data_IF_080606645774
#
_entry.id   IF_080606645774
#
_cell.length_a   1.000
_cell.length_b   1.000
_cell.length_c   1.000
_cell.angle_alpha   90.00
_cell.angle_beta   90.00
_cell.angle_gamma   90.00
#
_symmetry.space_group_name_H-M   'P 1'
#
loop_
_entity.id
_entity.type
_entity.pdbx_description
1 polymer ?
#
# COMPACT_ATOMS: atom_id res chain seq x y z
N UNK A 1 16.25 -24.58 7.62
CA UNK A 1 16.40 -23.76 6.93
C UNK A 1 16.29 -22.34 7.21
N UNK A 2 16.64 -21.13 7.47
CA UNK A 2 16.62 -19.67 7.86
C UNK A 2 15.95 -18.76 6.95
N UNK A 3 14.30 -18.72 7.50
CA UNK A 3 13.94 -17.62 6.67
C UNK A 3 14.11 -16.67 6.72
N UNK A 4 14.24 -15.57 5.20
CA UNK A 4 15.01 -14.85 4.51
C UNK A 4 13.82 -14.23 4.05
N UNK A 5 13.79 -12.54 4.42
CA UNK A 5 13.11 -12.12 3.59
C UNK A 5 13.51 -10.52 3.34
N UNK A 6 14.18 -10.25 2.34
CA UNK A 6 15.10 -9.52 1.22
C UNK A 6 13.88 -7.89 1.33
N UNK A 7 13.75 -7.21 1.03
CA UNK A 7 13.32 -5.81 0.81
C UNK A 7 13.79 -4.32 0.52
N UNK A 8 13.25 -3.84 -0.46
CA UNK A 8 14.19 -3.00 -1.10
C UNK A 8 12.81 -1.94 -2.11
N UNK A 9 13.36 -0.79 -1.49
CA UNK A 9 12.29 0.79 -1.92
C UNK A 9 13.47 1.36 -2.63
N UNK A 10 12.85 1.84 -4.11
CA UNK A 10 13.99 2.24 -5.19
C UNK A 10 12.68 2.77 -6.17
N UNK A 11 13.51 3.18 -7.74
CA UNK A 11 13.01 3.68 -8.49
C UNK A 11 12.00 4.93 -8.44
N UNK A 12 12.00 6.05 -7.50
CA UNK A 12 11.02 7.00 -7.20
C UNK A 12 10.51 7.70 -8.67
N UNK A 13 9.08 7.48 -9.03
CA UNK A 13 8.50 8.15 -10.34
C UNK A 13 7.04 9.30 -9.60
N UNK A 14 7.21 10.12 -10.11
CA UNK A 14 6.60 11.36 -10.13
C UNK A 14 5.72 10.82 -10.95
N UNK A 15 4.24 10.75 -10.12
CA UNK A 15 2.86 9.84 -11.25
C UNK A 15 1.98 11.49 -10.85
N UNK A 16 1.48 12.00 -12.17
CA UNK A 16 0.89 13.12 -12.66
C UNK A 16 -0.53 12.59 -13.01
N UNK A 17 -1.74 12.95 -12.16
CA UNK A 17 -2.97 12.30 -11.99
C UNK A 17 -3.59 13.42 -13.41
N UNK A 18 -3.18 15.01 -12.28
CA UNK A 18 -3.69 16.34 -13.26
C UNK A 18 -2.23 17.24 -12.72
N UNK A 19 -2.74 18.26 -13.59
CA UNK A 19 -1.48 19.25 -13.15
C UNK A 19 -1.48 19.95 -12.27
N UNK A 20 -1.91 19.63 -10.92
CA UNK A 20 -2.05 19.85 -9.29
C UNK A 20 -1.82 18.77 -8.19
N UNK A 21 -1.98 17.19 -8.92
CA UNK A 21 -1.95 16.40 -7.90
C UNK A 21 -0.79 15.69 -7.93
N UNK A 22 -0.09 15.79 -8.67
CA UNK A 22 1.57 15.21 -8.96
C UNK A 22 1.55 14.90 -7.25
N UNK A 23 2.30 13.38 -7.29
CA UNK A 23 2.68 13.20 -6.29
C UNK A 23 3.81 12.11 -6.39
N UNK A 24 5.05 11.47 -5.72
CA UNK A 24 5.95 10.65 -5.69
C UNK A 24 5.48 9.14 -5.43
N UNK A 25 5.68 8.35 -5.65
CA UNK A 25 5.38 6.80 -5.26
C UNK A 25 7.36 6.01 -5.25
N UNK A 26 7.01 5.45 -5.02
CA UNK A 26 8.21 4.27 -5.12
C UNK A 26 8.46 2.78 -5.05
N UNK A 27 8.96 2.26 -6.05
CA UNK A 27 8.72 0.65 -6.01
C UNK A 27 9.30 0.17 -4.76
N UNK A 28 8.34 -0.60 -4.52
CA UNK A 28 8.58 -1.76 -3.38
C UNK A 28 8.85 -3.22 -3.58
N UNK A 29 10.18 -3.67 -3.96
CA UNK A 29 9.99 -5.08 -4.16
C UNK A 29 10.65 -5.84 -3.15
N UNK A 30 9.96 -6.90 -3.47
CA UNK A 30 10.28 -7.98 -1.96
C UNK A 30 10.61 -9.34 -2.84
N UNK A 31 11.56 -9.84 -2.39
CA UNK A 31 12.12 -11.48 -1.85
C UNK A 31 12.01 -12.11 -1.16
N UNK A 32 11.53 -13.25 -0.94
CA UNK A 32 11.24 -14.14 0.09
C UNK A 32 11.31 -15.77 -0.19
N UNK A 33 11.47 -16.77 1.06
CA UNK A 33 11.65 -17.83 0.63
C UNK A 33 10.25 -18.23 2.18
N UNK A 34 10.01 -17.21 2.94
CA UNK A 34 9.16 -17.60 4.05
C UNK A 34 8.07 -18.29 3.72
N UNK A 35 7.00 -18.35 4.43
CA UNK A 35 5.74 -18.95 3.83
C UNK A 35 4.77 -18.05 4.98
N UNK A 36 5.65 -17.14 4.95
CA UNK A 36 4.62 -16.17 5.83
C UNK A 36 3.65 -15.28 4.53
N UNK A 37 4.43 -15.36 3.31
CA UNK A 37 3.80 -14.67 2.08
C UNK A 37 3.42 -15.56 0.89
N UNK A 38 2.43 -14.54 0.30
CA UNK A 38 1.61 -15.67 -0.88
C UNK A 38 2.89 -16.00 -1.84
N UNK A 39 3.23 -14.49 -2.37
CA UNK A 39 3.94 -14.95 -3.30
C UNK A 39 5.87 -14.40 -2.78
N UNK A 40 6.50 -14.97 -3.51
CA UNK A 40 7.77 -15.50 -3.42
C UNK A 40 8.64 -13.88 -3.63
N UNK A 41 8.06 -13.70 -4.81
CA UNK A 41 8.85 -12.18 -5.53
C UNK A 41 7.12 -11.69 -6.02
N UNK A 42 7.49 -10.03 -5.24
CA UNK A 42 6.70 -9.40 -5.42
C UNK A 42 7.05 -7.61 -5.72
N UNK A 43 6.53 -6.86 -6.79
CA UNK A 43 6.78 -5.79 -6.84
C UNK A 43 5.35 -4.60 -6.85
N UNK A 44 5.48 -3.66 -5.93
CA UNK A 44 4.33 -2.93 -5.75
C UNK A 44 4.63 -1.68 -5.79
N UNK A 45 4.04 -0.66 -5.88
CA UNK A 45 3.88 0.82 -5.82
C UNK A 45 3.19 1.89 -5.24
N UNK A 46 4.00 2.62 -4.38
CA UNK A 46 3.64 2.92 -2.86
C UNK A 46 3.67 4.34 -2.77
N UNK A 47 2.79 5.51 -2.23
CA UNK A 47 3.58 6.70 -1.61
C UNK A 47 3.55 6.82 -0.75
N UNK A 48 4.25 8.06 -0.16
CA UNK A 48 4.73 8.19 1.59
C UNK A 48 3.25 8.35 2.23
N UNK A 49 2.15 8.91 1.76
CA UNK A 49 0.75 8.91 2.54
C UNK A 49 0.59 7.55 3.00
N UNK A 50 0.56 6.14 2.16
CA UNK A 50 0.41 4.84 2.19
C UNK A 50 0.89 4.29 3.24
N UNK A 51 2.49 4.58 3.44
CA UNK A 51 2.90 4.27 4.24
C UNK A 51 3.51 4.83 5.90
N UNK A 52 2.10 6.18 5.51
CA UNK A 52 2.09 6.72 7.25
C UNK A 52 0.55 5.78 7.96
N UNK A 53 -0.56 5.59 6.58
CA UNK A 53 -1.64 4.93 6.95
C UNK A 53 -1.44 3.56 7.66
N UNK A 54 -0.38 2.71 6.63
CA UNK A 54 -0.08 1.61 6.75
C UNK A 54 0.92 1.44 8.50
N UNK A 55 1.93 2.11 9.11
CA UNK A 55 1.89 2.70 10.25
C UNK A 55 0.89 2.48 11.62
N UNK A 56 -0.03 3.38 10.97
CA UNK A 56 -1.47 3.73 11.83
C UNK A 56 -2.03 2.71 12.28
N UNK A 57 -2.01 1.76 10.99
CA UNK A 57 -3.06 0.42 11.00
C UNK A 57 -2.53 -0.75 11.77
N UNK A 58 -1.01 -0.63 11.30
CA UNK A 58 -0.46 -1.53 12.04
C UNK A 58 -0.22 -1.54 13.58
N UNK A 59 0.19 -0.26 14.48
CA UNK A 59 0.14 0.32 15.78
C UNK A 59 -1.04 0.18 16.34
N UNK A 60 -2.16 -0.05 15.66
CA UNK A 60 -3.36 -0.20 16.01
C UNK A 60 -4.09 -1.48 15.80
N UNK A 61 -3.67 -2.17 15.25
CA UNK A 61 -3.68 -3.98 15.24
C UNK A 61 -3.10 -4.26 16.29
N UNK A 62 -1.73 -3.73 16.79
CA UNK A 62 -0.84 -4.63 17.52
C UNK A 62 -1.04 -4.18 18.95
N UNK A 63 -2.33 -3.34 19.34
CA UNK A 63 -2.76 -3.33 20.94
C UNK A 63 -1.76 -2.22 21.68
N UNK A 64 -0.48 -1.90 20.80
CA UNK A 64 0.56 -0.94 21.99
C UNK A 64 1.66 -2.17 22.54
N UNK A 65 1.33 -3.24 22.23
CA UNK A 65 2.67 -4.12 22.00
C UNK A 65 3.76 -3.96 21.76
N UNK A 66 4.02 -3.20 20.92
CA UNK A 66 5.20 -2.86 20.19
C UNK A 66 5.17 -1.67 19.52
N UNK A 67 6.51 -1.23 20.06
CA UNK A 67 7.17 0.31 19.95
C UNK A 67 7.38 0.20 17.95
N UNK A 68 6.17 0.40 17.17
CA UNK A 68 6.58 0.26 15.40
C UNK A 68 7.77 1.64 15.33
N UNK A 69 8.47 1.37 14.13
CA UNK A 69 9.77 1.74 13.56
C UNK A 69 9.57 3.30 13.04
N UNK A 70 10.10 3.98 13.17
CA UNK A 70 9.33 5.20 12.53
C UNK A 70 9.71 5.49 11.00
N UNK A 71 8.67 6.64 10.57
CA UNK A 71 8.76 6.56 9.35
C UNK A 71 9.65 8.04 9.16
N UNK A 72 10.23 8.20 7.70
CA UNK A 72 11.01 9.19 7.73
C UNK A 72 10.55 10.19 8.08
N UNK A 73 10.77 11.79 8.46
CA UNK A 73 9.76 12.58 8.90
C UNK A 73 8.82 13.36 8.36
N UNK A 74 7.80 13.54 8.30
CA UNK A 74 6.86 14.41 7.20
C UNK A 74 7.82 16.21 6.88
N UNK A 75 8.25 15.77 6.21
CA UNK A 75 8.66 17.18 5.34
C UNK A 75 7.79 18.23 4.76
N UNK A 76 7.06 18.97 5.48
CA UNK A 76 5.96 19.84 5.19
C UNK A 76 6.68 20.95 4.26
N UNK A 77 8.06 20.75 3.94
CA UNK A 77 8.78 21.52 2.78
C UNK A 77 9.38 20.28 2.04
N UNK A 78 8.66 19.62 1.33
CA UNK A 78 9.02 18.56 0.38
C UNK A 78 9.31 18.78 -0.73
N UNK A 79 10.25 18.76 -1.59
CA UNK A 79 10.37 19.54 -2.99
C UNK A 79 10.49 17.78 -3.72
N UNK A 80 9.34 17.94 -4.83
CA UNK A 80 9.14 16.57 -5.83
C UNK A 80 10.55 16.85 -6.64
N UNK A 81 11.14 18.11 -6.82
CA UNK A 81 12.86 18.20 -8.07
C UNK A 81 13.70 18.24 -6.97
N UNK A 82 13.73 17.80 -5.29
CA UNK A 82 15.15 17.51 -5.02
C UNK A 82 15.34 16.38 -4.67
N UNK A 83 16.18 15.76 -5.37
CA UNK A 83 16.94 14.58 -5.35
C UNK A 83 17.35 13.63 -3.66
N UNK A 84 17.95 15.16 -2.94
CA UNK A 84 18.90 14.45 -1.95
C UNK A 84 17.08 13.86 -0.64
N UNK A 85 16.23 15.02 -0.96
CA UNK A 85 14.81 14.55 -0.10
C UNK A 85 14.63 13.38 -0.45
N UNK A 86 14.12 13.25 -2.07
CA UNK A 86 13.44 12.14 -2.51
C UNK A 86 14.11 10.47 -1.80
N UNK A 87 15.66 10.57 -2.04
CA UNK A 87 16.45 9.83 -1.57
C UNK A 87 16.40 9.78 -0.22
N UNK A 88 16.83 10.44 0.36
CA UNK A 88 16.70 9.78 1.96
C UNK A 88 15.43 9.32 2.31
N UNK A 89 14.07 10.09 1.79
CA UNK A 89 12.84 9.43 2.11
C UNK A 89 12.95 8.13 1.71
N UNK A 90 13.19 7.70 0.41
CA UNK A 90 13.38 6.18 -0.17
C UNK A 90 14.22 5.61 0.43
N UNK A 91 15.55 5.79 1.22
CA UNK A 91 16.51 4.86 2.61
C UNK A 91 15.62 4.90 3.68
N UNK A 92 14.78 5.77 4.22
CA UNK A 92 13.81 5.47 5.50
C UNK A 92 13.27 4.84 5.39
N UNK A 93 12.10 4.55 3.98
CA UNK A 93 11.06 3.53 3.92
C UNK A 93 11.10 2.58 3.56
N UNK A 94 12.78 2.59 2.91
CA UNK A 94 13.19 1.01 3.32
C UNK A 94 13.67 0.07 4.25
N UNK A 95 14.47 1.34 5.49
CA UNK A 95 14.80 0.76 6.78
C UNK A 95 13.15 0.81 7.56
N UNK A 96 12.62 1.30 7.53
CA UNK A 96 11.19 0.82 8.19
C UNK A 96 10.65 -0.56 7.63
N UNK A 97 10.53 -0.74 6.61
CA UNK A 97 9.97 -2.24 5.97
C UNK A 97 11.01 -3.25 6.66
N UNK A 98 12.38 -2.86 6.19
CA UNK A 98 13.32 -3.75 6.95
C UNK A 98 12.95 -4.26 8.23
N UNK A 99 12.93 -3.57 9.06
CA UNK A 99 12.02 -3.36 10.83
C UNK A 99 11.06 -3.88 11.09
N UNK A 100 10.07 -3.93 10.41
CA UNK A 100 8.63 -4.58 10.01
C UNK A 100 8.87 -5.39 10.15
N UNK A 101 9.38 -5.79 9.45
CA UNK A 101 9.28 -7.61 8.70
C UNK A 101 10.30 -8.30 9.61
N UNK A 102 11.15 -8.10 10.65
CA UNK A 102 11.36 -8.50 11.89
C UNK A 102 10.59 -9.22 12.53
N UNK A 103 9.43 -8.56 12.69
CA UNK A 103 8.60 -8.81 13.73
C UNK A 103 7.42 -10.07 13.43
N UNK A 104 7.15 -11.08 13.85
CA UNK A 104 6.34 -11.88 13.43
C UNK A 104 4.71 -11.79 14.10
N UNK A 105 4.68 -10.94 15.08
CA UNK A 105 3.55 -10.53 15.00
C UNK A 105 2.87 -9.34 14.14
N UNK A 106 3.68 -8.77 13.44
CA UNK A 106 3.40 -7.64 12.01
C UNK A 106 3.28 -8.41 10.54
N UNK A 107 3.81 -9.53 10.62
CA UNK A 107 4.26 -10.83 9.67
C UNK A 107 2.78 -11.53 9.64
N UNK A 108 1.59 -11.29 10.43
CA UNK A 108 0.59 -12.09 10.79
C UNK A 108 -0.49 -11.26 10.11
N UNK A 109 -0.35 -9.50 10.14
CA UNK A 109 -1.41 -8.94 9.46
C UNK A 109 -1.71 -8.63 8.29
N UNK A 110 -2.81 -8.70 7.65
CA UNK A 110 -3.23 -8.90 6.39
C UNK A 110 -2.75 -7.82 5.40
N UNK A 111 -3.17 -6.55 6.46
CA UNK A 111 -2.91 -5.07 5.64
C UNK A 111 -1.69 -5.01 5.20
N UNK A 112 -0.35 -5.73 5.70
CA UNK A 112 1.39 -5.71 5.52
C UNK A 112 1.16 -6.36 4.71
N UNK A 113 0.72 -7.44 4.36
CA UNK A 113 0.67 -8.70 2.96
C UNK A 113 0.05 -7.89 1.62
N UNK A 114 -1.49 -7.33 1.86
CA UNK A 114 -1.99 -6.47 1.21
C UNK A 114 -0.80 -5.39 0.69
N UNK A 115 -0.03 -4.52 1.22
CA UNK A 115 0.62 -3.35 1.02
C UNK A 115 2.05 -3.84 -0.10
N UNK A 116 2.13 -4.80 0.40
CA UNK A 116 3.21 -5.28 -0.03
C UNK A 116 3.22 -6.15 -1.35
N UNK A 117 2.55 -7.13 -1.52
CA UNK A 117 1.74 -7.87 -2.58
C UNK A 117 0.95 -8.03 -3.31
N UNK A 118 -0.03 -6.55 -3.09
CA UNK A 118 -1.40 -6.15 -4.13
C UNK A 118 -1.26 -4.87 -4.74
N UNK A 119 -1.79 -4.79 -5.59
CA UNK A 119 -1.81 -3.29 -6.12
C UNK A 119 -2.73 -2.89 -6.02
N UNK A 120 -3.73 -2.83 -4.71
CA UNK A 120 -5.34 -2.70 -4.19
C UNK A 120 -4.62 -1.10 -3.30
N UNK A 121 -5.52 0.30 -3.52
CA UNK A 121 -5.80 1.06 -3.11
C UNK A 121 -6.03 1.09 -1.30
N UNK A 122 -5.61 1.52 -0.49
CA UNK A 122 -5.66 1.76 0.78
C UNK A 122 -7.20 1.08 1.11
N UNK A 123 -8.29 2.27 0.80
CA UNK A 123 -9.98 1.96 1.27
C UNK A 123 -9.82 0.07 0.74
N UNK A 124 -9.51 -0.09 -0.49
CA UNK A 124 -9.86 -1.71 -0.56
C UNK A 124 -9.12 -2.52 0.14
N UNK A 125 -7.72 -2.50 0.58
CA UNK A 125 -7.06 -3.03 1.58
C UNK A 125 -7.79 -3.09 2.67
N UNK A 126 -8.06 -2.02 3.48
CA UNK A 126 -9.40 -1.80 4.56
C UNK A 126 -10.45 -2.93 4.56
N UNK A 127 -11.04 -2.75 3.39
CA UNK A 127 -12.17 -3.48 3.17
C UNK A 127 -12.14 -5.11 2.90
N UNK A 128 -11.01 -5.42 2.27
CA UNK A 128 -10.66 -6.58 2.27
C UNK A 128 -10.42 -7.52 3.77
N UNK A 129 -9.38 -7.01 4.44
CA UNK A 129 -8.83 -7.31 5.38
C UNK A 129 -9.90 -7.08 6.89
N UNK A 130 -11.05 -6.69 6.65
CA UNK A 130 -12.69 -6.53 7.14
C UNK A 130 -13.20 -7.56 6.64
N UNK A 131 -12.96 -8.10 5.43
CA UNK A 131 -13.93 -9.74 5.24
C UNK A 131 -14.83 -8.59 4.16
N UNK A 132 -15.34 -7.32 3.64
CA UNK A 132 -16.37 -6.54 3.00
C UNK A 132 -15.96 -6.43 1.68
N UNK A 133 -15.13 -7.52 0.85
CA UNK A 133 -14.79 -7.50 -0.28
C UNK A 133 -15.26 -9.08 -0.73
N UNK A 134 -15.62 -9.21 -2.21
CA UNK A 134 -15.96 -10.38 -2.51
C UNK A 134 -14.77 -11.64 -3.24
N UNK A 135 -13.59 -10.96 -2.55
CA UNK A 135 -12.57 -11.77 -2.71
C UNK A 135 -11.65 -11.21 -1.57
N UNK A 136 -10.78 -12.86 -1.50
CA UNK A 136 -10.08 -12.98 -0.05
C UNK A 136 -8.72 -12.38 0.17
N UNK A 137 -8.16 -12.11 0.89
CA UNK A 137 -6.80 -11.69 1.03
C UNK A 137 -5.28 -12.39 -0.29
N UNK A 138 -5.84 -13.80 -0.09
CA UNK A 138 -4.86 -14.78 -1.19
C UNK A 138 -5.46 -14.39 -2.05
N UNK A 139 -6.34 -13.89 -3.02
CA UNK A 139 -7.16 -13.52 -4.42
C UNK A 139 -6.40 -12.69 -4.68
N UNK A 140 -6.46 -11.59 -3.60
CA UNK A 140 -6.32 -10.11 -3.94
C UNK A 140 -4.59 -10.48 -4.21
N UNK A 141 -3.60 -10.97 -3.85
CA UNK A 141 -2.05 -11.00 -3.69
C UNK A 141 -2.22 -11.67 -5.29
N UNK A 142 -2.74 -12.77 -5.48
CA UNK A 142 -2.24 -13.39 -6.55
C UNK A 142 -2.72 -12.72 -7.90
N UNK A 143 -3.77 -12.06 -7.77
CA UNK A 143 -3.77 -11.16 -8.72
C UNK A 143 -5.07 -11.33 -9.35
N UNK A 144 -5.96 -12.51 -8.90
CA UNK A 144 -7.40 -13.18 -9.68
C UNK A 144 -8.25 -12.21 -9.37
N UNK A 145 -8.49 -11.95 -8.07
CA UNK A 145 -9.46 -10.52 -8.12
C UNK A 145 -10.09 -9.72 -9.05
N UNK A 146 -9.00 -9.41 -9.87
CA UNK A 146 -9.45 -8.33 -10.76
C UNK A 146 -10.07 -9.26 -12.40
N UNK A 147 -9.67 -10.29 -12.62
CA UNK A 147 -10.10 -11.09 -14.08
C UNK A 147 -11.11 -11.95 -13.97
N UNK A 148 -11.55 -12.30 -13.47
CA UNK A 148 -13.08 -13.02 -13.35
C UNK A 148 -14.53 -12.86 -12.93
N UNK A 149 -14.97 -12.44 -13.58
CA UNK A 149 -16.66 -12.30 -13.21
C UNK A 149 -16.50 -10.43 -12.51
N UNK A 150 -16.77 -9.88 -13.58
CA UNK A 150 -17.61 -8.81 -13.51
C UNK A 150 -18.76 -9.27 -14.90
N UNK A 151 -19.81 -8.93 -13.92
CA UNK A 151 -20.72 -8.76 -15.25
C UNK A 151 -21.22 -7.32 -15.87
N UNK A 152 -21.98 -7.05 -17.01
CA UNK A 152 -21.78 -5.99 -17.56
C UNK A 152 -22.73 -4.89 -16.29
N UNK A 153 -23.38 -5.32 -15.70
CA UNK A 153 -24.34 -4.22 -14.89
C UNK A 153 -23.48 -3.28 -14.14
N UNK A 154 -22.27 -3.82 -13.32
CA UNK A 154 -21.56 -2.73 -12.28
C UNK A 154 -20.78 -1.57 -12.52
N UNK A 155 -20.26 -1.81 -14.42
CA UNK A 155 -19.58 -0.24 -14.91
C UNK A 155 -20.69 0.43 -14.61
N UNK A 156 -22.19 0.49 -14.79
CA UNK A 156 -22.69 1.47 -15.06
C UNK A 156 -23.09 2.11 -13.39
N UNK A 157 -22.57 1.53 -12.57
CA UNK A 157 -22.40 2.15 -11.25
C UNK A 157 -22.01 3.14 -10.76
N UNK A 158 -20.38 2.90 -11.15
CA UNK A 158 -19.10 3.76 -11.28
C UNK A 158 -18.91 4.73 -12.27
N UNK A 159 -20.13 4.86 -13.12
CA UNK A 159 -20.04 6.08 -13.91
C UNK A 159 -21.19 7.06 -13.24
N UNK A 160 -22.09 6.51 -12.54
CA UNK A 160 -23.16 7.12 -12.10
C UNK A 160 -23.32 8.37 -11.33
N UNK A 161 -21.95 8.05 -10.55
CA UNK A 161 -22.14 8.44 -8.85
C UNK A 161 -21.16 9.72 -9.43
N UNK A 162 -20.96 10.12 -10.55
CA UNK A 162 -19.78 11.66 -11.05
C UNK A 162 -20.80 12.52 -11.34
N UNK A 163 -22.40 12.31 -11.74
CA UNK A 163 -22.59 13.20 -12.55
C UNK A 163 -24.37 13.66 -11.55
N UNK A 164 -24.18 13.94 -10.76
CA UNK A 164 -25.99 14.52 -9.87
C UNK A 164 -24.82 15.63 -9.27
N UNK A 165 -24.82 16.62 -9.70
CA UNK A 165 -25.16 17.72 -8.91
C UNK A 165 -25.06 19.21 -9.97
N UNK A 166 -26.22 19.38 -10.37
CA UNK A 166 -26.70 20.34 -10.28
C UNK A 166 -28.33 20.54 -11.23
N UNK A 167 -29.33 20.46 -10.42
CA UNK A 167 -30.33 21.50 -10.32
C UNK A 167 -31.16 21.72 -9.62
N UNK A 168 -31.58 23.00 -9.15
CA UNK A 168 -32.69 23.88 -8.19
C UNK A 168 -32.80 23.47 -6.58
N UNK A 169 -32.52 25.00 -6.49
CA UNK A 169 -33.09 25.70 -5.47
C UNK A 169 -33.62 27.05 -5.88
N UNK A 170 -35.23 27.08 -5.61
CA UNK A 170 -35.87 27.98 -5.41
C UNK A 170 -35.64 29.49 -5.46
#
# INVERSE_FOLDING_TARGET
MQQLISVWVRDPRIQKNDFWHAYIDYEICLHTNSVCFTKKISSVRRRYSEFVWLRQKLQANALLMIKLPDLPPKNPFFSLNNAQQITDRMKGLQKFLEQILQSPLLLSDSCLHLFLQSQLRVSRIEACAAGKTSFSVAQAVQGNGLRRFHSEEDLQKDLCLSCDSDSDRL
#
